data_IF_788133719824
#
_entry.id   IF_788133719824
#
_cell.length_a   1.000
_cell.length_b   1.000
_cell.length_c   1.000
_cell.angle_alpha   90.00
_cell.angle_beta   90.00
_cell.angle_gamma   90.00
#
_symmetry.space_group_name_H-M   'P 1'
#
loop_
_entity.id
_entity.type
_entity.pdbx_description
1 polymer ?
#
# COMPACT_ATOMS: atom_id res chain seq x y z
N UNK A 1 -0.09 21.45 -2.00
CA UNK A 1 -1.07 19.86 -2.28
C UNK A 1 -0.34 18.85 -1.89
N UNK A 2 1.10 18.73 -1.96
CA UNK A 2 1.63 17.73 -1.69
C UNK A 2 1.65 17.75 0.16
N UNK A 3 1.75 18.87 0.69
CA UNK A 3 1.98 18.86 2.15
C UNK A 3 0.62 18.64 3.08
N UNK A 4 -0.56 19.11 2.28
CA UNK A 4 -1.77 18.71 2.93
C UNK A 4 -2.05 17.37 2.72
N UNK A 5 -1.90 16.82 2.05
CA UNK A 5 -2.00 15.03 1.96
C UNK A 5 -1.35 14.08 2.80
N UNK A 6 -0.02 14.24 3.00
CA UNK A 6 0.96 14.17 4.01
C UNK A 6 0.74 14.26 5.48
N UNK A 7 -0.53 15.53 5.88
CA UNK A 7 -0.55 16.05 7.04
C UNK A 7 -2.37 15.19 7.35
N UNK A 8 -3.07 14.99 6.50
CA UNK A 8 -4.47 14.28 6.46
C UNK A 8 -4.62 13.42 7.02
N UNK A 9 -5.50 13.55 7.85
CA UNK A 9 -6.13 12.16 9.01
C UNK A 9 -6.69 11.41 8.50
N UNK A 10 -5.67 9.92 8.35
CA UNK A 10 -6.48 9.23 7.60
C UNK A 10 -7.23 7.92 8.31
N UNK A 11 -7.11 8.32 9.77
CA UNK A 11 -7.54 7.00 10.50
C UNK A 11 -8.78 6.79 10.54
N UNK A 12 -9.96 7.52 10.03
CA UNK A 12 -11.00 7.69 9.94
C UNK A 12 -11.39 6.37 8.48
N UNK A 13 -10.52 6.89 7.40
CA UNK A 13 -10.41 6.12 6.09
C UNK A 13 -10.25 4.80 6.66
N UNK A 14 -8.79 4.49 7.14
CA UNK A 14 -8.42 3.33 7.53
C UNK A 14 -9.40 2.18 8.26
N UNK A 15 -9.76 2.86 8.94
CA UNK A 15 -10.85 1.89 10.18
C UNK A 15 -12.02 1.21 9.34
N UNK A 16 -12.08 2.63 8.22
CA UNK A 16 -13.50 1.49 7.31
C UNK A 16 -12.82 0.47 6.66
N UNK A 17 -11.61 0.53 6.00
CA UNK A 17 -10.92 -0.73 5.51
C UNK A 17 -10.74 -1.85 6.42
N UNK A 18 -10.37 -1.47 7.73
CA UNK A 18 -10.41 -2.49 9.10
C UNK A 18 -11.51 -3.00 8.66
N UNK A 19 -12.62 -2.59 9.49
CA UNK A 19 -13.81 -2.86 9.57
C UNK A 19 -14.88 -3.74 8.15
N UNK A 20 -13.85 -3.51 7.02
CA UNK A 20 -14.65 -4.48 5.90
C UNK A 20 -15.45 -3.35 5.35
N UNK A 21 -15.57 -2.41 5.20
CA UNK A 21 -16.10 -1.14 4.50
C UNK A 21 -15.65 -0.69 2.95
N UNK A 22 -16.69 -0.79 2.02
CA UNK A 22 -16.49 -0.43 1.21
C UNK A 22 -15.86 1.21 0.94
N UNK A 23 -14.86 1.74 0.36
CA UNK A 23 -14.06 3.19 0.25
C UNK A 23 -15.04 3.73 -0.61
N UNK A 24 -15.45 4.91 -0.79
CA UNK A 24 -15.87 5.53 -2.23
C UNK A 24 -14.01 5.83 -2.91
N UNK A 25 -14.42 6.57 -4.19
CA UNK A 25 -13.58 6.85 -4.83
C UNK A 25 -12.25 8.00 -4.25
N UNK A 26 -13.05 8.62 -4.35
CA UNK A 26 -12.45 10.29 -3.17
C UNK A 26 -11.36 9.43 -1.56
N UNK A 27 -12.18 8.73 -0.87
CA UNK A 27 -11.77 8.06 0.21
C UNK A 27 -10.59 6.87 -0.35
N UNK A 28 -10.65 6.27 -1.24
CA UNK A 28 -9.67 5.77 -2.10
C UNK A 28 -8.33 6.53 -2.66
N UNK A 29 -8.66 7.13 -3.63
CA UNK A 29 -7.68 8.47 -3.49
C UNK A 29 -6.86 8.94 -2.79
N UNK A 30 -7.99 9.49 -1.54
CA UNK A 30 -6.72 9.70 -0.22
C UNK A 30 -5.96 9.11 0.15
N UNK A 31 -6.22 7.94 0.27
CA UNK A 31 -5.00 6.63 0.72
C UNK A 31 -4.00 6.80 0.20
N UNK A 32 -4.00 6.59 -1.21
CA UNK A 32 -3.05 6.30 -2.27
C UNK A 32 -2.08 7.88 -2.18
N UNK A 33 -2.71 9.00 -2.38
CA UNK A 33 -2.75 10.20 -2.84
C UNK A 33 -1.73 10.72 -1.17
N UNK A 34 -2.52 10.48 0.01
CA UNK A 34 -1.32 10.39 1.52
C UNK A 34 0.11 9.32 1.35
N UNK A 35 -0.26 8.11 0.51
CA UNK A 35 1.15 7.50 0.85
C UNK A 35 2.31 7.65 0.13
N UNK A 36 1.82 8.53 -1.22
CA UNK A 36 2.64 8.45 -2.45
C UNK A 36 2.98 9.97 -1.54
N UNK A 37 2.63 11.04 -1.08
CA UNK A 37 3.03 12.05 -0.64
C UNK A 37 4.04 12.04 0.64
N UNK A 38 3.54 10.83 1.71
CA UNK A 38 4.53 10.38 2.48
C UNK A 38 5.64 9.40 1.81
N UNK A 39 5.79 9.46 0.98
CA UNK A 39 7.02 8.38 0.35
C UNK A 39 7.68 9.20 -0.17
N UNK A 40 6.85 9.95 -0.82
CA UNK A 40 7.90 11.59 -1.90
C UNK A 40 8.76 12.48 -0.99
N UNK A 41 8.34 12.18 0.45
CA UNK A 41 8.40 12.93 1.59
C UNK A 41 9.87 12.45 2.55
N UNK A 42 9.96 11.38 2.33
CA UNK A 42 10.77 9.89 2.92
C UNK A 42 11.71 10.47 2.15
N UNK A 43 11.65 9.90 0.72
CA UNK A 43 12.79 9.82 -0.17
C UNK A 43 13.81 11.46 -0.08
N UNK A 44 12.83 12.80 -0.22
CA UNK A 44 13.56 14.30 0.03
C UNK A 44 14.72 14.29 1.70
N UNK A 45 13.81 13.42 2.34
CA UNK A 45 15.21 13.02 3.28
C UNK A 45 16.11 12.44 3.26
N UNK A 46 16.26 11.48 2.60
CA UNK A 46 17.25 9.97 2.31
C UNK A 46 17.86 11.06 1.80
N UNK A 47 17.62 11.70 0.72
CA UNK A 47 18.94 12.75 -0.42
C UNK A 47 19.23 13.64 0.22
N UNK A 48 18.65 14.77 1.24
CA UNK A 48 19.03 15.44 2.29
C UNK A 48 20.19 14.88 3.35
N UNK A 49 20.15 13.73 3.69
CA UNK A 49 20.67 12.78 5.08
C UNK A 49 22.30 13.08 4.64
N UNK A 50 22.93 14.08 5.33
CA UNK A 50 24.31 14.11 5.22
C UNK A 50 25.31 12.92 5.81
N UNK A 51 24.45 13.00 6.85
CA UNK A 51 25.40 11.72 7.89
C UNK A 51 25.47 10.22 6.63
N UNK A 52 24.91 9.90 5.40
CA UNK A 52 24.94 9.14 5.21
C UNK A 52 25.84 9.40 3.71
N UNK A 53 26.64 8.33 3.41
CA UNK A 53 27.78 8.26 2.16
C UNK A 53 26.85 7.96 1.36
N UNK A 54 26.80 8.92 -0.39
CA UNK A 54 26.53 9.02 -1.58
C UNK A 54 25.63 8.04 -2.31
N UNK A 55 26.74 6.88 -2.33
CA UNK A 55 26.25 5.43 -2.26
C UNK A 55 24.73 5.05 -1.80
N UNK A 56 24.94 5.00 -0.17
CA UNK A 56 24.03 4.53 0.25
C UNK A 56 22.63 5.70 0.08
N UNK A 57 23.10 6.67 0.20
CA UNK A 57 21.46 8.03 0.09
C UNK A 57 20.89 7.53 -1.40
N UNK A 58 21.81 6.95 -2.42
CA UNK A 58 21.53 7.08 -4.21
C UNK A 58 20.35 5.44 -3.56
N UNK A 59 20.84 4.66 -3.27
CA UNK A 59 20.08 2.77 -2.89
C UNK A 59 19.17 3.45 -2.15
N UNK A 60 19.31 3.98 -0.99
CA UNK A 60 17.82 4.54 -0.21
C UNK A 60 16.72 5.11 -0.75
N UNK A 61 16.91 5.81 -1.78
CA UNK A 61 16.10 6.48 -3.11
C UNK A 61 15.92 5.62 -3.45
N UNK A 62 16.46 4.60 -4.31
CA UNK A 62 16.45 3.98 -5.40
C UNK A 62 15.38 2.79 -4.69
N UNK A 63 15.06 2.19 -3.67
CA UNK A 63 14.78 0.85 -2.64
C UNK A 63 13.38 1.72 -2.40
N UNK A 64 13.24 2.85 -1.88
CA UNK A 64 11.51 3.62 -1.56
C UNK A 64 11.42 3.64 -2.83
N UNK A 65 11.73 4.22 -4.45
CA UNK A 65 11.15 4.38 -5.45
C UNK A 65 10.77 2.97 -5.46
N UNK A 66 11.05 1.87 -5.66
CA UNK A 66 10.85 0.50 -6.15
C UNK A 66 9.65 -0.32 -5.02
N UNK A 67 9.47 0.50 -3.97
CA UNK A 67 8.24 0.52 -3.09
C UNK A 67 7.09 1.13 -3.73
N UNK A 68 7.30 2.38 -3.90
CA UNK A 68 6.07 2.77 -4.31
C UNK A 68 5.62 1.98 -6.00
N UNK A 69 6.48 1.38 -6.80
CA UNK A 69 5.74 1.01 -7.74
C UNK A 69 5.48 -0.30 -7.42
N UNK A 70 5.76 -1.05 -6.65
CA UNK A 70 5.60 -2.39 -5.97
C UNK A 70 4.28 -2.57 -5.70
N UNK A 71 4.11 -1.58 -4.88
CA UNK A 71 2.87 -1.28 -4.40
C UNK A 71 1.43 -0.57 -5.40
N UNK A 72 1.84 0.07 -6.13
CA UNK A 72 0.84 0.69 -7.36
C UNK A 72 1.07 -0.77 -8.27
N UNK A 73 1.95 -1.43 -8.56
CA UNK A 73 1.50 -2.67 -9.26
C UNK A 73 1.24 -3.35 -9.01
N UNK A 74 0.84 -4.00 -7.48
CA UNK A 74 -0.07 -5.03 -6.77
C UNK A 74 -1.43 -4.85 -6.22
N UNK A 75 -2.00 -2.99 -6.81
CA UNK A 75 -2.89 -2.33 -6.54
C UNK A 75 -3.67 -2.88 -7.30
N UNK A 76 -2.97 -2.46 -8.64
CA UNK A 76 -3.39 -2.42 -9.91
C UNK A 76 -3.97 -4.27 -9.92
N UNK A 77 -2.82 -5.09 -10.21
CA UNK A 77 -3.32 -6.13 -10.56
C UNK A 77 -4.64 -7.05 -9.53
N UNK A 78 -4.51 -6.83 -8.99
CA UNK A 78 -5.74 -7.13 -7.53
C UNK A 78 -6.81 -6.45 -8.05
N UNK A 79 -6.71 -5.64 -8.56
CA UNK A 79 -7.97 -4.65 -9.07
C UNK A 79 -8.46 -5.54 -10.45
N UNK A 80 -7.30 -5.36 -11.56
CA UNK A 80 -8.07 -6.05 -12.98
C UNK A 80 -7.72 -7.69 -12.60
N UNK A 81 -7.50 -8.48 -11.65
CA UNK A 81 -7.83 -10.06 -11.54
C UNK A 81 -9.02 -10.12 -10.76
N UNK A 82 -9.59 -9.14 -9.58
CA UNK A 82 -11.13 -9.19 -9.12
C UNK A 82 -11.97 -9.23 -10.30
N UNK A 83 -11.77 -8.13 -11.20
CA UNK A 83 -12.48 -7.80 -12.43
C UNK A 83 -12.74 -9.03 -13.51
N UNK A 84 -11.75 -9.37 -13.79
CA UNK A 84 -11.28 -10.93 -14.29
C UNK A 84 -12.27 -11.89 -13.99
N UNK A 85 -11.85 -12.00 -12.96
CA UNK A 85 -12.84 -13.21 -12.05
C UNK A 85 -14.10 -13.17 -12.09
N UNK A 86 -14.71 -11.54 -12.06
CA UNK A 86 -16.46 -11.30 -12.01
C UNK A 86 -16.57 -11.82 -13.28
N UNK A 87 -16.00 -11.43 -14.52
CA UNK A 87 -16.26 -11.72 -15.85
C UNK A 87 -16.39 -13.50 -16.20
N UNK A 88 -15.97 -13.95 -15.58
CA UNK A 88 -15.90 -15.92 -15.52
C UNK A 88 -17.74 -16.48 -15.84
N UNK A 89 -18.51 -15.93 -15.25
CA UNK A 89 -19.90 -16.14 -14.27
C UNK A 89 -19.38 -17.38 -13.81
N UNK A 90 -18.80 -17.25 -12.89
CA UNK A 90 -18.56 -18.55 -12.36
C UNK A 90 -19.97 -18.96 -11.29
N UNK A 91 -20.03 -20.70 -11.54
CA UNK A 91 -21.18 -20.81 -10.31
C UNK A 91 -20.57 -20.68 -8.66
N UNK A 92 -21.61 -20.57 -8.21
CA UNK A 92 -21.61 -20.02 -6.72
C UNK A 92 -20.58 -20.68 -5.85
N UNK A 93 -20.22 -21.69 -6.17
CA UNK A 93 -19.08 -22.38 -5.83
C UNK A 93 -17.93 -22.21 -6.06
N UNK A 94 -17.14 -21.62 -7.04
CA UNK A 94 -16.56 -21.79 -7.67
C UNK A 94 -16.52 -19.88 -7.27
N UNK A 95 -17.30 -19.14 -7.07
CA UNK A 95 -16.67 -17.98 -7.12
C UNK A 95 -16.74 -17.88 -5.25
N UNK A 96 -17.14 -18.99 -4.48
CA UNK A 96 -17.42 -19.16 -3.14
C UNK A 96 -15.57 -19.06 -2.93
N UNK A 97 -15.13 -20.42 -3.17
CA UNK A 97 -13.31 -20.72 -3.32
C UNK A 97 -13.22 -19.17 -3.85
N UNK A 98 -12.92 -18.83 -5.12
CA UNK A 98 -12.14 -17.49 -5.27
C UNK A 98 -12.56 -16.51 -4.30
N UNK A 99 -13.03 -16.45 -3.96
CA UNK A 99 -13.52 -14.87 -2.66
C UNK A 99 -12.46 -15.39 -1.33
N UNK A 100 -12.78 -16.91 -1.61
CA UNK A 100 -11.55 -17.43 -0.35
C UNK A 100 -9.96 -17.29 -0.64
N UNK A 101 -9.32 -17.49 -1.79
CA UNK A 101 -8.44 -17.64 -1.84
C UNK A 101 -7.94 -15.78 -2.19
N UNK A 102 -9.12 -15.17 -2.47
CA UNK A 102 -8.59 -13.69 -2.50
C UNK A 102 -8.11 -13.09 -1.05
N UNK A 103 -9.23 -13.54 -0.06
CA UNK A 103 -8.92 -13.29 1.37
C UNK A 103 -7.70 -14.07 1.98
N UNK A 104 -7.15 -15.21 1.75
CA UNK A 104 -6.17 -16.00 2.08
C UNK A 104 -4.99 -14.88 1.43
N UNK A 105 -5.28 -14.78 0.20
CA UNK A 105 -4.23 -13.68 -0.28
C UNK A 105 -3.55 -12.60 0.72
N UNK A 106 -5.19 -11.75 0.96
CA UNK A 106 -5.25 -10.67 1.43
C UNK A 106 -4.43 -10.41 2.94
N UNK A 107 -4.69 -11.69 3.44
CA UNK A 107 -4.48 -11.82 4.91
C UNK A 107 -2.46 -11.96 5.09
N UNK A 108 -2.28 -12.92 4.07
CA UNK A 108 -0.66 -13.36 3.30
C UNK A 108 -0.07 -11.85 3.79
N UNK A 109 -0.25 -11.06 2.56
CA UNK A 109 0.05 -9.54 2.55
C UNK A 109 0.14 -8.73 3.79
N UNK A 110 -0.67 -8.94 4.41
CA UNK A 110 -1.20 -8.00 5.52
C UNK A 110 0.03 -8.54 6.66
N UNK A 111 0.46 -10.13 6.78
CA UNK A 111 1.27 -10.81 7.76
C UNK A 111 2.79 -9.99 7.10
N UNK A 112 2.85 -10.22 6.30
CA UNK A 112 4.06 -9.82 5.59
C UNK A 112 4.63 -8.26 5.86
N UNK A 113 3.81 -7.71 5.31
CA UNK A 113 4.03 -5.69 6.23
C UNK A 113 4.01 -5.79 7.16
N UNK A 114 3.09 -6.29 8.22
CA UNK A 114 2.92 -6.57 9.91
C UNK A 114 4.57 -6.74 10.24
N UNK A 115 4.86 -7.91 9.71
CA UNK A 115 6.51 -8.45 10.19
C UNK A 115 7.29 -7.51 10.37
N UNK A 116 7.27 -6.47 8.77
CA UNK A 116 7.91 -5.73 8.21
C UNK A 116 8.02 -4.42 9.30
N UNK A 117 6.61 -3.50 9.50
CA UNK A 117 6.65 -2.73 10.23
C UNK A 117 6.76 -3.03 11.46
N UNK A 118 7.21 -4.25 12.35
CA UNK A 118 7.36 -4.27 13.67
C UNK A 118 8.84 -4.18 13.48
N UNK A 119 9.42 -4.50 12.52
CA UNK A 119 11.14 -4.34 12.39
C UNK A 119 11.43 -2.78 12.43
N UNK A 120 10.37 -1.97 11.97
CA UNK A 120 10.90 -0.13 11.73
C UNK A 120 10.99 0.17 13.45
N UNK A 121 9.81 -0.25 13.96
CA UNK A 121 9.38 0.37 15.49
C UNK A 121 10.44 -0.11 16.44
N UNK A 122 11.28 -1.50 15.87
CA UNK A 122 12.20 -1.46 17.02
C UNK A 122 14.03 -1.36 17.06
N UNK A 123 13.82 0.53 16.28
CA UNK A 123 15.01 0.98 16.19
C UNK A 123 14.90 2.40 17.01
N UNK A 124 14.46 2.01 18.28
CA UNK A 124 15.04 2.69 19.09
C UNK A 124 16.14 2.30 19.99
#
# INVERSE_FOLDING_TARGET
>A
MQALLRSADLQPTVDKVEEGELLDFAQYSLLRDSADAKLYHLMGKVRGHHGLEASARQQGEEDLRALQEACLRVSHLLQTSCLALRRLQLDYHDQRLAREVLESQLAYMQACLQRSLVSLDRSR
#
